data_IF_860820229895
#
_entry.id   IF_860820229895
#
_cell.length_a   1.000
_cell.length_b   1.000
_cell.length_c   1.000
_cell.angle_alpha   90.00
_cell.angle_beta   90.00
_cell.angle_gamma   90.00
#
_symmetry.space_group_name_H-M   'P 1'
#
loop_
_entity.id
_entity.type
_entity.pdbx_description
1 polymer ?
#
# COMPACT_ATOMS: atom_id res chain seq x y z
N UNK A 1 8.62 6.13 -15.32
CA UNK A 1 7.05 6.54 -15.32
C UNK A 1 6.89 6.80 -14.28
N UNK A 2 7.08 8.58 -14.13
CA UNK A 2 6.08 8.60 -12.95
C UNK A 2 4.85 8.66 -12.58
N UNK A 3 4.22 8.07 -11.84
CA UNK A 3 2.83 7.48 -12.15
C UNK A 3 2.01 8.57 -10.75
N UNK A 4 1.22 9.33 -11.12
CA UNK A 4 0.48 10.78 -10.29
C UNK A 4 0.44 10.50 -9.14
N UNK A 5 0.61 12.05 -8.75
CA UNK A 5 0.23 12.17 -7.38
C UNK A 5 -0.88 11.95 -6.82
N UNK A 6 -1.07 10.85 -5.86
CA UNK A 6 -2.23 9.81 -5.72
C UNK A 6 -3.49 10.21 -5.50
N UNK A 7 -4.16 9.44 -6.12
CA UNK A 7 -5.76 9.10 -5.83
C UNK A 7 -5.72 8.57 -4.51
N UNK A 8 -6.42 8.93 -3.49
CA UNK A 8 -6.52 8.69 -1.57
C UNK A 8 -4.67 9.40 -0.97
N UNK A 9 -4.37 10.11 -1.60
CA UNK A 9 -3.47 10.73 -0.28
C UNK A 9 -2.11 10.10 -0.15
N UNK A 10 -2.07 9.09 -0.95
CA UNK A 10 -0.52 8.63 -1.22
C UNK A 10 -0.01 9.48 -2.00
N UNK A 11 1.45 9.85 -1.15
CA UNK A 11 2.54 11.05 -1.85
C UNK A 11 3.51 9.82 -2.34
N UNK A 12 4.18 8.42 -2.20
CA UNK A 12 4.74 8.12 -2.49
C UNK A 12 4.55 6.14 -2.38
N UNK A 13 4.89 5.43 -3.24
CA UNK A 13 4.41 4.20 -4.10
C UNK A 13 6.52 3.42 -4.25
N UNK A 14 6.60 2.66 -3.41
CA UNK A 14 7.62 2.06 -3.68
C UNK A 14 6.93 0.26 -3.22
N UNK A 15 7.71 -0.83 -4.59
CA UNK A 15 7.80 -2.00 -4.46
C UNK A 15 8.70 -2.81 -4.50
N UNK A 16 9.02 -3.27 -3.80
CA UNK A 16 10.40 -4.54 -3.06
C UNK A 16 10.58 -6.01 -3.33
N UNK A 17 11.20 -6.98 -3.66
CA UNK A 17 10.93 -8.26 -3.30
C UNK A 17 12.16 -8.65 -2.59
N UNK A 18 11.33 -9.32 -2.02
CA UNK A 18 12.59 -10.26 -0.79
C UNK A 18 13.50 -10.86 -1.37
N UNK A 19 14.65 -10.56 -0.82
CA UNK A 19 15.56 -11.75 -1.24
C UNK A 19 15.46 -13.10 -1.23
N UNK A 20 14.76 -13.83 -0.84
CA UNK A 20 14.60 -14.98 -1.13
C UNK A 20 13.69 -15.42 -2.18
N UNK A 21 12.73 -14.30 -2.66
CA UNK A 21 12.39 -13.75 -3.86
C UNK A 21 10.63 -14.23 -3.61
N UNK A 22 10.35 -14.84 -2.11
CA UNK A 22 9.08 -15.04 -1.36
C UNK A 22 7.71 -14.39 -1.58
N UNK A 23 8.25 -12.90 -1.28
CA UNK A 23 7.32 -12.45 -0.99
C UNK A 23 7.41 -10.53 -2.04
N UNK A 24 6.08 -9.68 -2.05
CA UNK A 24 6.48 -8.29 -2.89
C UNK A 24 6.00 -7.90 -1.79
N UNK A 25 6.92 -6.52 -0.54
CA UNK A 25 6.93 -5.56 -0.12
C UNK A 25 6.05 -3.85 -0.86
N UNK A 26 5.03 -3.92 -0.93
CA UNK A 26 4.73 -2.53 -1.40
C UNK A 26 4.55 -1.66 0.14
N UNK A 27 5.34 0.11 -0.28
CA UNK A 27 4.91 0.76 0.55
C UNK A 27 4.88 2.00 0.20
N UNK A 28 3.33 2.50 1.00
CA UNK A 28 2.95 3.68 0.52
C UNK A 28 3.08 4.84 1.53
N UNK A 29 3.89 5.90 1.27
CA UNK A 29 4.41 7.05 2.02
C UNK A 29 2.50 7.79 2.06
N UNK A 30 1.90 8.45 3.05
CA UNK A 30 0.50 9.34 3.35
C UNK A 30 0.97 10.52 3.79
N UNK A 31 0.29 11.68 3.27
CA UNK A 31 0.33 12.86 3.98
C UNK A 31 -0.27 12.96 5.55
N UNK A 32 -0.95 12.17 6.01
CA UNK A 32 -1.95 12.12 7.08
C UNK A 32 -2.25 10.96 7.48
N UNK A 33 -2.16 10.62 8.98
CA UNK A 33 -2.76 9.54 9.56
C UNK A 33 -4.37 9.49 9.04
N UNK A 34 -4.89 10.31 8.63
CA UNK A 34 -6.31 9.95 8.43
C UNK A 34 -6.36 9.35 7.25
N UNK A 35 -5.27 9.53 5.91
CA UNK A 35 -5.52 8.80 4.70
C UNK A 35 -4.50 7.41 5.19
N UNK A 36 -4.15 6.87 5.43
CA UNK A 36 -3.63 5.96 6.15
C UNK A 36 -4.58 4.97 6.58
N UNK A 37 -5.70 5.44 7.31
CA UNK A 37 -6.72 4.74 7.99
C UNK A 37 -8.02 4.63 6.52
N UNK A 38 -8.05 5.32 6.03
CA UNK A 38 -9.18 5.74 5.24
C UNK A 38 -8.17 4.00 3.72
N UNK A 39 -7.20 4.01 3.60
CA UNK A 39 -6.72 2.94 2.99
C UNK A 39 -6.53 1.74 3.40
N UNK A 40 -6.69 1.66 4.71
CA UNK A 40 -6.90 0.46 5.24
C UNK A 40 -8.08 -0.08 5.34
N UNK A 41 -8.98 1.30 5.66
CA UNK A 41 -10.33 0.65 5.62
C UNK A 41 -10.90 0.16 4.26
N UNK A 42 -10.27 0.18 3.14
CA UNK A 42 -10.52 0.19 1.38
C UNK A 42 -9.82 -0.85 1.17
N UNK A 43 -8.75 -1.21 1.87
CA UNK A 43 -8.21 -3.06 2.17
C UNK A 43 -8.99 -3.98 2.60
N UNK A 44 -9.33 -3.63 4.00
CA UNK A 44 -10.55 -4.34 4.29
C UNK A 44 -11.49 -5.03 3.73
N UNK A 45 -12.35 -3.61 3.05
CA UNK A 45 -13.66 -4.01 2.66
C UNK A 45 -13.80 -4.73 1.15
N UNK A 46 -14.48 -5.64 1.32
CA UNK A 46 -14.42 -7.01 0.00
C UNK A 46 -14.38 -6.09 -1.24
N UNK A 47 -14.98 -4.95 -1.80
CA UNK A 47 -14.66 -4.30 -2.92
C UNK A 47 -13.87 -3.95 -2.90
N UNK A 48 -13.11 -2.93 -1.93
CA UNK A 48 -11.98 -2.77 -2.25
C UNK A 48 -10.76 -3.91 -2.11
N UNK A 49 -10.98 -5.22 -1.78
CA UNK A 49 -10.39 -6.26 -2.08
C UNK A 49 -10.06 -6.33 -3.45
N UNK A 50 -11.56 -6.91 -3.87
CA UNK A 50 -11.63 -7.35 -5.22
C UNK A 50 -11.00 -6.17 -6.53
N UNK A 51 -10.84 -5.08 -6.25
CA UNK A 51 -10.36 -4.26 -6.73
C UNK A 51 -9.09 -4.68 -6.97
N UNK A 52 -8.75 -4.27 -5.53
CA UNK A 52 -6.86 -4.86 -5.68
C UNK A 52 -6.15 -5.97 -6.14
N UNK A 53 -7.11 -7.39 -6.32
CA UNK A 53 -7.13 -8.30 -7.00
C UNK A 53 -6.95 -8.24 -8.38
N UNK A 54 -7.61 -6.99 -8.74
CA UNK A 54 -7.30 -6.65 -10.14
C UNK A 54 -6.44 -6.40 -10.90
N UNK A 55 -6.00 -5.52 -9.70
CA UNK A 55 -4.56 -5.21 -9.97
C UNK A 55 -3.04 -5.93 -9.07
N UNK A 56 -3.51 -7.27 -9.20
CA UNK A 56 -2.55 -8.61 -8.72
C UNK A 56 -2.25 -8.61 -7.69
N UNK A 57 -2.91 -7.94 -6.61
CA UNK A 57 -2.61 -8.21 -5.16
C UNK A 57 -3.55 -9.64 -4.64
N UNK A 58 -2.71 -10.53 -4.03
CA UNK A 58 -3.17 -11.83 -3.58
C UNK A 58 -3.18 -11.85 -2.50
N UNK A 59 -4.52 -12.36 -1.87
CA UNK A 59 -4.80 -11.92 -0.55
C UNK A 59 -4.73 -13.59 0.18
N UNK A 60 -4.56 -13.84 1.56
CA UNK A 60 -4.17 -12.50 2.41
C UNK A 60 -2.97 -11.58 2.39
N UNK A 61 -2.91 -10.56 2.50
CA UNK A 61 -1.91 -9.46 2.63
C UNK A 61 -1.94 -9.43 4.11
N UNK A 62 -0.23 -8.95 4.66
CA UNK A 62 -0.27 -8.50 5.79
C UNK A 62 -0.18 -7.03 6.01
N UNK A 63 -0.56 -6.25 6.57
CA UNK A 63 -0.14 -4.71 6.44
C UNK A 63 0.48 -4.17 7.72
N UNK A 64 1.16 -3.19 7.54
CA UNK A 64 1.91 -2.50 8.76
C UNK A 64 2.05 -1.09 8.80
N UNK A 65 1.65 -0.10 9.63
CA UNK A 65 1.78 0.80 9.65
C UNK A 65 2.98 1.69 10.85
N UNK A 66 3.61 2.33 10.17
CA UNK A 66 5.21 2.50 10.86
C UNK A 66 5.09 4.25 10.40
N UNK A 67 5.95 4.42 10.90
CA UNK A 67 6.28 5.67 10.86
C UNK A 67 7.97 6.24 9.76
N UNK A 68 8.27 6.90 9.24
CA UNK A 68 9.74 6.67 8.58
C UNK A 68 10.20 7.67 9.32
N UNK A 69 11.48 7.06 9.64
CA UNK A 69 12.96 7.72 10.37
C UNK A 69 13.51 8.33 9.87
N UNK A 70 14.29 9.59 9.32
CA UNK A 70 15.18 10.44 8.62
C UNK A 70 16.42 9.83 9.36
N UNK A 71 17.28 9.14 8.56
CA UNK A 71 19.04 8.77 9.09
C UNK A 71 19.80 9.37 8.31
#
# INVERSE_FOLDING_TARGET
>A
MSQAVGENGIQETKAYRTVDGSRVVVTHTFNSMEDVEKHLAMMADPEGQEMAKQNGVVFPVTMWVAEEVES
#
